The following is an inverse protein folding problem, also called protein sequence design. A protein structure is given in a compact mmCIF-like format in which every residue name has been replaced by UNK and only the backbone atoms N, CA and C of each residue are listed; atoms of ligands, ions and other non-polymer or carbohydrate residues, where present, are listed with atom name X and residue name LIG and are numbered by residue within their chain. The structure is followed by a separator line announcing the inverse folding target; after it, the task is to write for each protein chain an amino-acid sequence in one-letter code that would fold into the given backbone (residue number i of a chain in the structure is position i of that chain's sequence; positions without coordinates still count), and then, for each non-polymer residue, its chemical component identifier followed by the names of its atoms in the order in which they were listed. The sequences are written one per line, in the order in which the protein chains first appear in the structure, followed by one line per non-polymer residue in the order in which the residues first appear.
data_IF_671625504010
#
_entry.id   IF_671625504010
#
_cell.length_a   1.000
_cell.length_b   1.000
_cell.length_c   1.000
_cell.angle_alpha   90.00
_cell.angle_beta   90.00
_cell.angle_gamma   90.00
#
_symmetry.space_group_name_H-M   'P 1'
#
loop_
_entity.id
_entity.type
_entity.pdbx_description
1 polymer ?
#
# COMPACT_ATOMS: atom_id res chain seq x y z
N UNK A 1 2.82 -13.22 -2.60
CA UNK A 1 3.30 -12.17 -3.23
C UNK A 1 3.09 -11.13 -2.76
N UNK A 2 1.35 -11.06 -2.30
CA UNK A 2 0.38 -9.77 -1.43
C UNK A 2 0.45 -10.01 0.05
N UNK A 3 0.66 -11.66 0.92
CA UNK A 3 1.33 -10.86 1.90
C UNK A 3 2.28 -10.76 2.26
N UNK A 4 3.61 -11.04 1.09
CA UNK A 4 4.91 -11.07 1.79
C UNK A 4 5.16 -9.20 1.39
N UNK A 5 4.03 -8.55 0.62
CA UNK A 5 3.97 -6.97 -0.01
C UNK A 5 3.40 -6.57 1.74
N UNK A 6 2.59 -6.83 2.53
CA UNK A 6 1.49 -6.87 3.10
C UNK A 6 2.69 -6.56 4.51
N UNK A 7 3.69 -7.65 4.90
CA UNK A 7 4.51 -7.66 5.91
C UNK A 7 5.49 -7.10 5.28
N UNK A 8 6.33 -6.23 3.67
CA UNK A 8 7.54 -5.64 3.68
C UNK A 8 7.14 -4.28 4.28
N UNK A 9 5.45 -3.87 4.89
CA UNK A 9 5.46 -2.40 5.06
C UNK A 9 5.43 -2.35 6.18
N UNK A 10 5.45 -3.40 7.10
CA UNK A 10 5.50 -3.30 8.39
C UNK A 10 6.55 -2.84 9.41
N UNK A 11 6.29 -1.62 10.08
CA UNK A 11 7.32 -1.85 11.13
C UNK A 11 7.71 -2.70 11.80
N UNK A 12 8.82 -2.53 12.77
CA UNK A 12 9.35 -3.18 13.75
C UNK A 12 8.14 -4.17 14.44
N UNK A 13 7.08 -3.03 15.05
CA UNK A 13 6.06 -2.88 16.23
C UNK A 13 4.89 -3.66 15.12
N UNK A 14 4.70 -3.32 14.13
CA UNK A 14 3.60 -4.09 13.80
C UNK A 14 3.75 -5.55 13.11
N UNK A 15 4.79 -5.72 12.77
CA UNK A 15 5.57 -6.94 13.07
C UNK A 15 5.25 -7.68 14.08
N UNK A 16 5.44 -7.66 15.31
CA UNK A 16 5.55 -7.81 16.66
C UNK A 16 3.99 -8.20 16.73
N UNK A 17 3.10 -7.44 16.50
CA UNK A 17 1.50 -7.48 16.93
C UNK A 17 0.90 -8.30 15.71
N UNK A 18 1.76 -8.50 14.62
CA UNK A 18 0.86 -9.85 13.83
C UNK A 18 1.51 -11.06 14.28
N UNK A 19 2.85 -11.12 14.83
CA UNK A 19 3.34 -13.05 14.86
C UNK A 19 2.67 -13.04 16.18
N UNK A 20 2.30 -12.21 17.03
CA UNK A 20 2.00 -12.42 18.67
C UNK A 20 0.11 -12.73 18.31
N UNK A 21 -0.65 -11.77 17.91
CA UNK A 21 -1.82 -12.17 17.55
C UNK A 21 -2.12 -13.58 16.20
N UNK A 22 -1.35 -13.77 15.92
CA UNK A 22 -0.93 -15.15 14.80
C UNK A 22 -1.30 -16.06 16.02
N UNK A 23 0.05 -15.97 16.88
CA UNK A 23 -0.27 -17.34 18.30
C UNK A 23 -1.26 -17.05 19.34
N UNK A 24 -1.79 -16.24 19.38
CA UNK A 24 -2.71 -15.77 20.10
C UNK A 24 -3.85 -16.48 19.38
N UNK A 25 -4.25 -16.33 18.20
CA UNK A 25 -5.63 -16.91 17.75
C UNK A 25 -4.97 -18.38 17.09
N UNK A 26 -4.46 -18.73 17.25
CA UNK A 26 -3.46 -20.47 16.70
C UNK A 26 -4.07 -20.29 15.05
N UNK A 27 -3.53 -19.33 14.19
CA UNK A 27 -3.99 -19.02 13.04
C UNK A 27 -2.76 -19.70 12.60
N UNK A 28 -2.41 -20.64 11.22
CA UNK A 28 -1.34 -20.67 10.39
C UNK A 28 -1.64 -21.39 8.56
N UNK A 29 -3.03 -20.80 8.49
CA UNK A 29 -3.12 -20.79 7.24
C UNK A 29 -3.04 -19.06 6.39
N UNK A 30 -3.23 -19.34 4.97
CA UNK A 30 -2.74 -18.04 4.27
C UNK A 30 -3.73 -16.87 4.31
N UNK A 31 -5.27 -17.68 4.31
CA UNK A 31 -6.29 -16.90 4.28
C UNK A 31 -6.36 -15.84 5.36
N UNK A 32 -6.32 -16.40 6.59
CA UNK A 32 -5.80 -15.87 8.32
C UNK A 32 -5.27 -14.74 8.47
N UNK A 33 -4.05 -15.27 7.17
CA UNK A 33 -2.45 -14.42 7.32
C UNK A 33 -2.80 -12.84 6.75
N UNK A 34 -3.72 -13.51 5.93
CA UNK A 34 -3.62 -12.43 5.02
C UNK A 34 -4.85 -11.18 5.63
N UNK A 35 -6.13 -12.13 6.20
CA UNK A 35 -6.74 -10.97 6.95
C UNK A 35 -6.50 -10.51 8.28
N UNK A 36 -5.54 -11.10 8.78
CA UNK A 36 -4.82 -10.47 10.42
C UNK A 36 -3.75 -9.20 9.75
N UNK A 37 -4.08 -9.16 8.53
CA UNK A 37 -2.76 -7.66 8.52
C UNK A 37 -3.72 -6.66 8.32
N UNK A 38 -4.66 -6.89 8.48
CA UNK A 38 -5.90 -5.57 8.59
C UNK A 38 -6.01 -5.38 9.73
N UNK A 39 -5.97 -5.98 10.39
CA UNK A 39 -6.69 -5.77 12.18
C UNK A 39 -5.91 -5.95 13.20
N UNK A 40 -4.48 -6.52 12.74
CA UNK A 40 -3.49 -6.87 13.92
C UNK A 40 -2.85 -5.75 14.70
N UNK A 41 -2.52 -4.80 13.89
CA UNK A 41 -2.18 -2.86 14.51
C UNK A 41 -3.05 -2.35 15.65
N UNK A 42 -4.68 -3.33 15.95
CA UNK A 42 -5.16 -3.11 17.26
C UNK A 42 -5.12 -3.73 18.33
N UNK A 43 -3.90 -4.95 17.99
CA UNK A 43 -3.49 -5.10 19.21
C UNK A 43 -2.31 -4.36 20.04
N UNK A 44 -2.35 -4.50 21.34
CA UNK A 44 -1.30 -4.56 22.03
C UNK A 44 0.19 -4.87 21.87
N UNK A 45 1.07 -5.07 22.05
CA UNK A 45 2.17 -6.26 22.15
C UNK A 45 3.18 -5.11 23.14
N UNK A 46 3.47 -5.75 24.52
CA UNK A 46 4.31 -5.49 25.05
C UNK A 46 5.85 -6.51 25.01
N UNK A 47 6.54 -5.43 24.26
CA UNK A 47 8.13 -5.92 23.55
C UNK A 47 9.05 -6.23 24.81
N UNK A 48 9.47 -5.42 26.20
CA UNK A 48 9.67 -4.85 27.12
C UNK A 48 9.35 -4.41 28.30
N UNK A 49 9.73 -4.32 29.14
CA UNK A 49 9.18 -3.75 30.21
C UNK A 49 10.21 -2.77 31.01
N UNK A 50 10.99 -2.06 30.01
CA UNK A 50 12.30 -1.64 30.43
C UNK A 50 11.53 0.09 30.56
N UNK A 51 10.31 0.42 30.09
CA UNK A 51 9.86 1.55 30.07
C UNK A 51 8.86 1.44 30.00
N UNK A 52 7.84 1.96 31.06
CA UNK A 52 6.42 2.07 31.65
C UNK A 52 5.53 3.38 30.56
N UNK A 53 6.72 4.28 30.55
CA UNK A 53 5.89 5.48 29.74
C UNK A 53 5.91 5.03 28.46
N UNK A 54 6.63 4.65 27.83
CA UNK A 54 6.45 4.44 26.55
C UNK A 54 5.31 3.41 25.91
N UNK A 55 5.43 2.39 26.71
CA UNK A 55 4.49 1.40 26.98
C UNK A 55 2.68 1.97 26.80
N UNK A 56 2.67 2.75 27.90
CA UNK A 56 0.86 3.24 27.87
C UNK A 56 1.23 4.17 26.44
N UNK A 57 2.12 4.52 26.34
CA UNK A 57 1.70 6.13 24.98
C UNK A 57 1.49 5.07 23.49
N UNK A 58 2.28 3.82 23.51
CA UNK A 58 2.30 2.94 22.60
C UNK A 58 0.81 2.47 22.69
N UNK A 59 0.42 2.10 23.84
CA UNK A 59 -0.62 1.32 24.09
C UNK A 59 -2.03 2.40 23.37
N UNK A 60 -2.14 3.41 24.14
CA UNK A 60 -2.94 4.72 23.83
C UNK A 60 -2.97 4.93 22.03
N UNK A 61 -2.10 5.09 21.38
CA UNK A 61 -1.34 5.14 20.03
C UNK A 61 -2.48 3.92 19.50
N UNK A 62 -2.38 2.87 20.25
CA UNK A 62 -2.74 1.25 19.10
C UNK A 62 -4.36 1.89 19.39
N UNK A 63 -4.90 2.26 20.68
CA UNK A 63 -6.25 2.28 21.12
C UNK A 63 -7.06 3.31 19.98
N UNK A 64 -6.23 4.36 19.50
CA UNK A 64 -6.22 5.43 18.73
C UNK A 64 -6.14 5.06 17.37
N UNK A 65 -5.91 4.10 16.68
CA UNK A 65 -6.00 3.45 15.44
C UNK A 65 -4.48 3.86 14.60
N UNK A 66 -3.54 4.45 15.93
CA UNK A 66 -1.85 4.55 15.36
C UNK A 66 -2.07 6.12 15.00
N UNK A 67 -2.70 6.76 15.22
CA UNK A 67 -2.81 8.12 14.99
C UNK A 67 -3.32 9.10 16.29
N UNK A 68 -2.09 10.30 17.12
CA UNK A 68 -2.64 11.04 17.45
C UNK A 68 -1.68 12.43 17.69
N UNK A 69 -2.36 13.31 17.63
CA UNK A 69 -1.83 14.64 18.13
C UNK A 69 -0.66 14.77 19.05
N UNK A 70 0.28 15.23 18.59
CA UNK A 70 1.42 15.21 19.53
C UNK A 70 1.67 15.44 20.79
N UNK A 71 1.21 17.20 21.28
CA UNK A 71 0.08 18.02 21.93
C UNK A 71 -0.49 16.90 22.97
N UNK A 72 -1.50 15.98 22.26
CA UNK A 72 -2.03 15.15 23.16
C UNK A 72 -1.26 14.13 23.79
N UNK A 73 -0.52 13.17 22.94
CA UNK A 73 0.24 12.56 23.41
C UNK A 73 1.32 12.57 24.23
N UNK A 74 1.90 13.74 24.13
CA UNK A 74 2.55 14.42 25.51
C UNK A 74 1.78 14.19 27.15
N UNK A 75 1.06 14.79 26.90
CA UNK A 75 -0.09 14.99 27.88
C UNK A 75 -0.70 13.50 28.56
N UNK A 76 -0.51 12.06 27.72
CA UNK A 76 -0.69 10.94 28.35
C UNK A 76 -0.16 10.30 29.33
N UNK A 77 -0.59 10.38 30.57
CA UNK A 77 0.79 9.48 31.72
C UNK A 77 0.53 8.32 30.74
N UNK A 78 1.85 7.77 30.68
CA UNK A 78 1.85 6.85 29.64
C UNK A 78 2.38 5.32 31.03
N UNK A 79 2.64 5.89 31.76
CA UNK A 79 3.20 4.78 33.18
C UNK A 79 1.61 4.33 33.74
N UNK A 80 1.05 5.35 33.90
CA UNK A 80 -0.43 4.64 34.35
C UNK A 80 -1.24 3.97 33.78
N UNK A 81 -1.47 4.41 32.28
CA UNK A 81 -1.76 3.62 31.19
C UNK A 81 -1.62 2.12 31.32
N UNK A 82 0.01 1.92 30.87
CA UNK A 82 0.81 1.14 30.82
C UNK A 82 0.39 0.19 32.39
N UNK A 83 0.59 0.56 33.38
CA UNK A 83 -0.22 -0.24 34.71
C UNK A 83 -1.34 -0.80 34.51
N UNK A 84 -2.60 0.22 34.22
CA UNK A 84 -3.88 -0.15 33.79
C UNK A 84 -3.87 -1.39 33.16
N UNK A 85 -3.37 -1.01 31.73
CA UNK A 85 -2.88 -2.41 30.84
C UNK A 85 -2.75 -3.59 31.35
N UNK A 86 -1.60 -3.79 32.18
CA UNK A 86 -0.91 -4.69 32.53
C UNK A 86 -1.32 -5.45 34.10
N UNK A 87 -1.96 -4.65 35.08
CA UNK A 87 -3.01 -4.62 35.78
C UNK A 87 -4.12 -5.74 36.24
N UNK A 88 -4.74 -5.10 34.95
CA UNK A 88 -6.56 -5.20 34.71
C UNK A 88 -7.27 -6.03 33.57
N UNK A 89 -5.87 -5.79 32.44
CA UNK A 89 -6.38 -6.58 31.24
C UNK A 89 -5.55 -7.98 31.10
N UNK A 90 -6.20 -8.61 30.16
CA UNK A 90 -6.09 -10.27 30.00
C UNK A 90 -5.24 -10.39 29.08
N UNK A 91 -3.90 -9.63 29.01
CA UNK A 91 -2.50 -10.07 28.02
C UNK A 91 -2.21 -11.80 28.06
N UNK A 92 -1.79 -12.20 26.80
CA UNK A 92 -1.07 -13.53 26.60
C UNK A 92 0.40 -13.24 26.39
N UNK A 93 1.14 -14.44 26.72
CA UNK A 93 2.47 -14.41 26.81
C UNK A 93 2.19 -15.96 25.56
N UNK A 94 3.34 -14.95 24.59
CA UNK A 94 3.60 -15.62 23.19
C UNK A 94 5.05 -15.69 23.05
N UNK A 95 5.86 -16.69 21.79
CA UNK A 95 6.89 -16.75 21.66
C UNK A 95 7.57 -14.98 21.35
N UNK A 96 6.25 -14.39 20.74
CA UNK A 96 6.74 -12.38 19.85
C UNK A 96 6.27 -12.01 21.44
N UNK A 97 6.74 -12.13 22.95
CA UNK A 97 6.15 -11.24 24.06
C UNK A 97 4.99 -11.54 24.18
N UNK A 98 4.20 -10.57 25.29
CA UNK A 98 3.11 -10.57 25.88
C UNK A 98 1.82 -9.31 24.89
N UNK A 99 1.13 -10.13 24.82
CA UNK A 99 0.25 -9.44 23.72
C UNK A 99 -1.45 -9.37 24.24
N UNK A 100 -1.86 -8.10 24.27
CA UNK A 100 -3.08 -7.70 24.44
C UNK A 100 -4.25 -7.21 23.23
N UNK A 101 -5.43 -8.39 22.74
CA UNK A 101 -5.74 -8.11 21.85
C UNK A 101 -7.18 -6.88 21.85
N UNK A 102 -7.02 -5.84 23.16
CA UNK A 102 -7.76 -4.65 23.21
C UNK A 102 -9.37 -5.20 22.59
N UNK A 103 -9.80 -6.72 22.74
CA UNK A 103 -11.20 -6.91 21.81
C UNK A 103 -11.22 -6.38 20.52
N UNK A 104 -9.84 -6.66 19.79
CA UNK A 104 -9.85 -7.05 18.21
C UNK A 104 -10.44 -8.38 17.84
N UNK A 105 -11.58 -8.31 16.85
CA UNK A 105 -11.70 -9.82 16.00
C UNK A 105 -11.08 -9.84 14.74
N UNK A 106 -10.96 -10.84 14.30
CA UNK A 106 -10.55 -11.15 13.21
C UNK A 106 -11.55 -11.61 12.10
N UNK A 107 -11.45 -9.92 11.05
CA UNK A 107 -11.94 -9.75 10.40
C UNK A 107 -12.16 -10.83 8.68
N UNK A 108 -12.85 -11.44 7.81
CA UNK A 108 -12.77 -12.26 7.11
C UNK A 108 -12.65 -11.23 5.77
N UNK A 109 -12.16 -10.48 5.34
CA UNK A 109 -11.95 -9.50 4.40
C UNK A 109 -11.76 -10.19 3.14
N UNK A 110 -10.53 -10.97 2.89
CA UNK A 110 -9.80 -11.85 2.06
C UNK A 110 -10.84 -13.03 2.24
N UNK A 111 -11.20 -13.53 1.14
CA UNK A 111 -12.07 -14.79 0.79
C UNK A 111 -11.18 -16.45 0.34
N UNK A 112 -11.04 -16.96 0.61
CA UNK A 112 -9.75 -18.17 -0.15
C UNK A 112 -10.74 -18.43 -1.25
N UNK A 113 -9.53 -18.31 -2.65
CA UNK A 113 -9.43 -18.01 -3.99
C UNK A 113 -10.27 -16.53 -4.41
N UNK A 114 -10.55 -15.93 -3.67
CA UNK A 114 -11.17 -14.40 -4.39
C UNK A 114 -10.27 -13.58 -4.70
N UNK A 115 -10.69 -12.63 -4.99
CA UNK A 115 -9.43 -11.39 -5.30
C UNK A 115 -9.13 -10.55 -4.35
N UNK A 116 -7.79 -10.34 -4.08
CA UNK A 116 -7.54 -9.98 -3.12
C UNK A 116 -7.30 -7.94 -2.80
N UNK A 117 -8.16 -7.77 -1.49
CA UNK A 117 -8.57 -6.45 -0.83
C UNK A 117 -7.71 -5.48 -1.27
N UNK A 118 -8.14 -4.48 -1.55
CA UNK A 118 -7.22 -3.42 -2.59
C UNK A 118 -6.03 -2.90 -1.61
N UNK A 119 -5.03 -2.46 -1.96
CA UNK A 119 -3.78 -2.44 -1.08
C UNK A 119 -2.62 -1.61 -2.17
N UNK A 120 -2.79 -0.45 -1.86
CA UNK A 120 -1.70 0.86 -2.66
C UNK A 120 -0.62 0.63 -1.72
N UNK A 121 0.83 0.26 -1.27
CA UNK A 121 2.01 0.13 -1.30
C UNK A 121 3.15 1.03 -1.40
N UNK A 122 2.39 1.62 -2.37
CA UNK A 122 3.11 2.63 -3.73
C UNK A 122 2.86 4.14 -3.71
N UNK A 123 3.32 4.62 -3.94
CA UNK A 123 3.37 6.08 -4.74
C UNK A 123 2.69 6.37 -5.63
N UNK A 124 3.61 5.60 -6.64
CA UNK A 124 3.47 5.83 -8.74
C UNK A 124 2.43 4.31 -8.99
N UNK A 125 1.25 4.32 -8.74
CA UNK A 125 0.57 3.45 -9.63
C UNK A 125 -0.11 4.29 -10.49
N UNK A 126 -0.89 3.01 -11.64
CA UNK A 126 -1.52 3.01 -13.04
C UNK A 126 -2.52 1.82 -12.48
N UNK A 127 -3.60 2.50 -12.27
CA UNK A 127 -4.95 1.50 -12.71
C UNK A 127 -5.51 1.03 -13.92
N UNK A 128 -5.08 -0.17 -14.20
CA UNK A 128 -5.34 -0.70 -15.41
C UNK A 128 -6.56 -1.71 -16.25
N UNK A 129 -7.32 -1.27 -16.32
CA UNK A 129 -8.53 -2.29 -16.83
C UNK A 129 -7.98 -3.00 -18.16
N UNK A 130 -7.51 -4.15 -17.91
CA UNK A 130 -7.82 -5.22 -19.24
C UNK A 130 -9.08 -5.39 -19.49
N UNK A 131 -9.00 -6.33 -20.51
CA UNK A 131 -10.40 -6.76 -21.22
C UNK A 131 -10.69 -7.07 -22.73
N UNK A 132 -11.31 -8.36 -22.62
CA UNK A 132 -10.88 -9.09 -24.03
C UNK A 132 -13.08 -9.60 -24.11
N UNK A 133 -13.29 -8.50 -25.22
CA UNK A 133 -14.93 -8.83 -25.69
C UNK A 133 -15.63 -8.93 -24.87
N UNK A 134 -16.87 -9.51 -24.83
CA UNK A 134 -18.32 -8.92 -24.00
C UNK A 134 -18.37 -9.40 -22.90
N UNK A 135 -17.60 -9.10 -21.73
CA UNK A 135 -17.83 -9.65 -20.33
C UNK A 135 -16.74 -9.93 -20.25
N UNK A 136 -15.60 -10.06 -20.17
CA UNK A 136 -14.33 -10.13 -19.39
C UNK A 136 -13.66 -9.21 -19.35
N UNK A 137 -13.60 -8.67 -17.90
CA UNK A 137 -12.47 -8.02 -17.44
C UNK A 137 -11.95 -8.16 -16.52
N UNK A 138 -10.77 -7.40 -15.88
CA UNK A 138 -10.68 -7.46 -14.81
C UNK A 138 -9.16 -6.16 -14.59
N UNK A 139 -9.55 -5.38 -13.36
CA UNK A 139 -8.24 -4.19 -13.24
C UNK A 139 -6.74 -4.87 -12.51
N UNK A 140 -6.07 -3.88 -13.23
CA UNK A 140 -4.78 -4.77 -12.95
C UNK A 140 -3.87 -3.33 -12.26
N UNK A 141 -3.65 -3.65 -11.05
CA UNK A 141 -2.67 -2.31 -10.94
C UNK A 141 -0.88 -2.74 -10.58
N UNK A 142 -0.71 -1.31 -11.46
CA UNK A 142 1.02 -1.49 -11.98
C UNK A 142 1.62 -0.84 -11.03
N UNK A 143 3.12 -0.65 -10.35
CA UNK A 143 3.83 -2.05 -11.24
C UNK A 143 3.57 -3.09 -10.14
N UNK A 144 3.22 -4.30 -11.02
CA UNK A 144 3.11 -5.51 -10.18
C UNK A 144 4.21 -6.58 -10.52
N UNK A 145 4.28 -7.75 -10.10
CA UNK A 145 5.58 -8.76 -10.29
C UNK A 145 4.57 -9.56 -11.93
N UNK A 146 5.47 -9.65 -12.84
CA UNK A 146 5.34 -10.20 -14.23
C UNK A 146 4.21 -11.52 -14.13
N UNK A 147 4.65 -12.26 -12.91
CA UNK A 147 3.60 -13.59 -12.86
C UNK A 147 2.35 -13.51 -11.84
N UNK A 148 2.51 -12.37 -11.79
CA UNK A 148 0.55 -12.25 -10.93
C UNK A 148 -0.19 -11.62 -12.01
N UNK A 149 0.38 -10.55 -13.13
CA UNK A 149 0.06 -9.75 -13.76
C UNK A 149 -0.27 -11.17 -14.55
N UNK A 150 0.30 -12.25 -15.03
CA UNK A 150 0.09 -13.17 -16.11
C UNK A 150 -1.11 -14.15 -15.16
N UNK A 151 -0.93 -14.15 -14.16
CA UNK A 151 -1.98 -15.46 -13.65
C UNK A 151 -3.34 -13.93 -13.43
N UNK A 152 -3.48 -13.20 -13.06
CA UNK A 152 -4.31 -12.46 -13.23
C UNK A 152 -5.24 -12.55 -14.58
N UNK A 153 -4.58 -12.05 -15.62
CA UNK A 153 -5.01 -12.06 -17.33
C UNK A 153 -5.32 -13.79 -17.36
N UNK A 154 -4.61 -14.83 -17.06
CA UNK A 154 -5.24 -15.96 -17.69
C UNK A 154 -6.04 -16.61 -16.84
N UNK A 155 -6.82 -16.11 -15.43
CA UNK A 155 -8.06 -16.71 -15.04
C UNK A 155 -8.89 -15.92 -15.21
N UNK A 156 -8.83 -14.68 -16.04
CA UNK A 156 -9.79 -13.85 -16.73
C UNK A 156 -9.99 -14.37 -18.25
N UNK A 157 -9.27 -15.21 -18.66
CA UNK A 157 -9.12 -15.65 -20.39
C UNK A 157 -8.51 -14.64 -20.91
N UNK A 158 -8.31 -13.13 -20.15
CA UNK A 158 -7.78 -12.10 -21.41
C UNK A 158 -6.39 -12.32 -21.93
N UNK A 159 -5.28 -13.18 -21.43
CA UNK A 159 -4.41 -13.58 -21.96
C UNK A 159 -3.86 -14.11 -23.46
N UNK A 160 -5.20 -14.81 -23.76
CA UNK A 160 -4.81 -15.58 -25.23
C UNK A 160 -5.65 -15.17 -25.87
N UNK A 161 -6.67 -13.91 -25.86
CA UNK A 161 -7.98 -13.42 -26.22
C UNK A 161 -7.27 -12.51 -27.26
N UNK A 162 -7.60 -12.41 -28.84
CA UNK A 162 -7.38 -11.88 -29.82
C UNK A 162 -7.63 -10.38 -29.82
N UNK A 163 -8.86 -10.04 -29.03
CA UNK A 163 -9.52 -8.97 -28.75
C UNK A 163 -9.26 -8.18 -27.53
N UNK A 164 -7.75 -8.34 -26.73
CA UNK A 164 -7.32 -7.84 -25.49
C UNK A 164 -6.69 -6.58 -25.81
N UNK A 165 -7.55 -5.96 -25.04
CA UNK A 165 -7.15 -4.59 -24.62
C UNK A 165 -7.37 -3.76 -23.53
N UNK A 166 -6.12 -3.30 -23.41
CA UNK A 166 -6.12 -2.55 -22.04
C UNK A 166 -5.66 -0.72 -21.80
N UNK A 167 -6.98 -0.57 -20.81
CA UNK A 167 -7.43 0.79 -20.63
C UNK A 167 -6.76 1.82 -19.57
N UNK A 168 -6.31 3.16 -19.58
CA UNK A 168 -5.71 3.21 -17.99
C UNK A 168 -6.80 3.85 -17.15
N UNK A 169 -7.44 3.67 -16.55
CA UNK A 169 -8.37 4.34 -15.89
C UNK A 169 -8.21 5.28 -14.65
N UNK A 170 -7.20 5.23 -14.07
CA UNK A 170 -6.54 6.04 -12.83
C UNK A 170 -4.85 5.56 -12.80
N UNK A 171 -4.48 7.10 -12.31
CA UNK A 171 -2.75 6.73 -12.38
C UNK A 171 -3.04 8.18 -11.06
N UNK A 172 -1.34 8.00 -10.07
CA UNK A 172 -0.82 8.36 -9.04
C UNK A 172 -0.12 9.01 -9.75
N UNK A 173 0.50 8.58 -11.04
CA UNK A 173 1.84 9.19 -11.77
C UNK A 173 1.22 10.97 -11.61
N UNK A 174 2.46 11.61 -11.54
CA UNK A 174 2.01 13.30 -12.01
C UNK A 174 1.32 13.11 -13.25
N UNK A 175 0.57 14.10 -13.28
CA UNK A 175 -0.31 14.57 -14.71
C UNK A 175 0.36 14.88 -16.02
N UNK A 176 1.78 15.24 -15.97
CA UNK A 176 2.32 15.39 -16.87
C UNK A 176 2.90 14.45 -17.71
N UNK A 177 3.41 13.44 -16.77
CA UNK A 177 4.21 12.08 -16.83
C UNK A 177 2.73 11.35 -17.52
N UNK A 178 1.80 10.96 -17.23
CA UNK A 178 1.05 10.03 -17.62
C UNK A 178 0.34 10.73 -19.13
N UNK A 179 0.24 12.25 -18.95
CA UNK A 179 0.05 12.47 -21.01
C UNK A 179 1.06 12.40 -21.56
N UNK A 180 2.46 12.33 -21.23
CA UNK A 180 3.74 11.78 -22.39
C UNK A 180 3.93 10.75 -22.32
N UNK A 181 2.88 9.82 -21.43
CA UNK A 181 3.06 8.12 -21.70
C UNK A 181 2.30 7.82 -23.38
N UNK A 182 2.52 7.26 -24.19
CA UNK A 182 1.79 6.67 -25.22
C UNK A 182 0.81 5.45 -24.81
N UNK A 183 -0.18 5.33 -23.78
CA UNK A 183 -1.12 4.38 -22.86
C UNK A 183 -0.79 3.37 -24.01
N UNK A 184 -1.62 3.79 -25.01
CA UNK A 184 -2.46 2.83 -25.98
C UNK A 184 -1.51 2.38 -27.07
N UNK A 185 -0.03 2.61 -26.84
CA UNK A 185 0.90 1.76 -27.74
C UNK A 185 1.47 1.16 -26.80
N UNK A 186 1.63 0.64 -25.58
CA UNK A 186 2.54 -0.18 -24.72
C UNK A 186 1.59 -1.24 -23.90
N UNK A 187 2.13 -2.24 -24.25
CA UNK A 187 1.64 -3.40 -23.31
C UNK A 187 1.68 -3.08 -22.24
N UNK A 188 0.52 -4.13 -21.21
CA UNK A 188 0.27 -4.18 -19.97
C UNK A 188 2.03 -4.24 -19.19
N UNK A 189 2.95 -5.32 -19.73
CA UNK A 189 4.17 -5.82 -19.09
C UNK A 189 5.17 -4.20 -19.43
N UNK A 190 5.14 -3.38 -20.75
CA UNK A 190 5.33 -1.93 -20.85
C UNK A 190 5.45 -0.92 -19.83
N UNK A 191 4.24 -0.83 -19.58
CA UNK A 191 3.44 0.33 -18.51
C UNK A 191 3.85 0.47 -17.37
N UNK A 192 3.87 -1.43 -16.65
CA UNK A 192 4.84 -2.31 -15.76
C UNK A 192 5.89 -1.58 -15.43
N UNK A 193 6.81 -1.82 -16.51
CA UNK A 193 8.36 -2.10 -16.71
C UNK A 193 8.54 -0.16 -15.82
N UNK A 194 7.48 1.02 -16.57
CA UNK A 194 7.62 2.02 -16.59
C UNK A 194 7.35 2.73 -15.36
N UNK A 195 6.35 2.29 -14.54
CA UNK A 195 6.00 2.34 -13.68
C UNK A 195 6.88 2.01 -12.08
N UNK A 196 7.25 0.60 -12.19
CA UNK A 196 8.42 0.46 -11.79
C UNK A 196 10.09 1.53 -11.55
N UNK A 197 10.45 1.62 -13.39
CA UNK A 197 11.24 2.88 -13.35
C UNK A 197 11.21 4.26 -12.49
N UNK A 198 9.75 4.76 -12.27
CA UNK A 198 9.29 5.72 -11.62
C UNK A 198 9.66 5.82 -10.56
N UNK A 199 9.20 4.20 -9.82
CA UNK A 199 9.62 3.92 -8.59
C UNK A 199 10.91 4.25 -7.88
N UNK A 200 11.93 4.33 -8.77
CA UNK A 200 13.55 4.36 -8.76
C UNK A 200 14.14 5.86 -8.74
N UNK A 201 13.09 6.96 -9.59
CA UNK A 201 13.50 8.23 -9.75
C UNK A 201 13.17 8.64 -8.54
N UNK A 202 14.30 9.90 -7.91
CA UNK A 202 14.60 10.31 -6.94
C UNK A 202 13.63 11.44 -6.75
N UNK A 203 13.00 11.36 -5.62
CA UNK A 203 11.43 12.75 -5.63
C UNK A 203 12.10 14.29 -6.50
N UNK A 204 13.33 14.55 -6.55
CA UNK A 204 13.48 15.78 -6.91
C UNK A 204 13.84 15.83 -8.61
N UNK A 205 14.62 14.55 -8.77
CA UNK A 205 14.75 14.48 -10.03
C UNK A 205 13.23 14.04 -10.76
N UNK A 206 12.40 13.64 -10.17
CA UNK A 206 11.00 13.56 -10.89
C UNK A 206 10.38 14.87 -10.86
N UNK A 207 10.52 15.74 -9.63
CA UNK A 207 10.20 17.29 -9.89
C UNK A 207 11.15 17.88 -11.33
N UNK A 208 12.33 17.95 -11.39
CA UNK A 208 12.54 18.59 -12.86
C UNK A 208 12.29 17.24 -13.94
N UNK A 209 12.13 16.47 -14.09
CA UNK A 209 11.61 15.32 -15.40
C UNK A 209 9.97 15.85 -15.52
N UNK A 210 8.95 16.27 -14.37
CA UNK A 210 7.91 16.89 -14.66
C UNK A 210 7.76 18.20 -15.20
N UNK A 211 8.86 18.97 -14.64
CA UNK A 211 9.33 20.79 -15.57
C UNK A 211 9.23 20.44 -16.54
N UNK A 212 10.23 19.40 -16.75
CA UNK A 212 10.46 19.30 -18.30
C UNK A 212 9.73 19.14 -19.42
N UNK A 213 9.15 18.37 -19.02
CA UNK A 213 7.80 17.92 -19.66
C UNK A 213 6.55 18.93 -19.75
N UNK A 214 6.51 19.54 -18.72
CA UNK A 214 5.91 20.77 -18.65
C UNK A 214 6.14 22.27 -19.96
N UNK A 215 7.55 22.53 -20.06
CA UNK A 215 8.08 23.22 -20.78
C UNK A 215 8.35 22.58 -21.99
N UNK A 216 8.28 21.08 -22.73
CA UNK A 216 8.10 20.95 -24.21
C UNK A 216 6.53 20.26 -24.77
N UNK A 217 5.49 21.37 -23.76
CA UNK A 217 4.28 21.11 -24.15
C UNK A 217 3.91 22.79 -24.30
N UNK A 218 4.69 23.58 -23.90
CA UNK A 218 4.46 25.10 -24.81
C UNK A 218 4.39 25.21 -26.14
N UNK A 219 3.63 26.29 -26.36
CA UNK A 219 4.02 25.98 -28.09
C UNK A 219 5.14 27.44 -28.01
N UNK A 220 5.99 26.55 -29.03
CA UNK A 220 7.55 27.62 -28.99
C UNK A 220 6.56 29.22 -30.02
N UNK A 221 7.03 30.36 -29.04
CA UNK A 221 6.80 31.40 -29.75
C UNK A 221 8.10 31.66 -30.82
N UNK A 222 7.46 31.18 -32.02
CA UNK A 222 9.25 31.69 -32.82
C UNK A 222 8.96 33.23 -32.69
N UNK A 223 10.12 33.86 -33.30
CA UNK A 223 10.98 35.27 -33.00
C UNK A 223 9.61 36.00 -34.12
N UNK A 224 8.88 36.76 -33.51
CA UNK A 224 8.48 37.95 -34.37
C UNK A 224 9.60 38.45 -35.47
N UNK A 225 9.63 38.24 -36.23
CA UNK A 225 10.28 38.91 -37.84
C UNK A 225 9.73 40.23 -38.02
N UNK A 226 10.03 40.98 -37.31
CA UNK A 226 10.26 42.83 -37.15
C UNK A 226 10.59 42.95 -38.57
N UNK A 227 9.64 43.41 -39.38
CA UNK A 227 9.91 43.47 -40.76
C UNK A 227 9.95 45.49 -40.64
N UNK A 228 11.30 45.85 -40.97
CA UNK A 228 11.39 47.66 -41.00
C UNK A 228 11.24 47.64 -42.67
N UNK A 229 10.15 48.57 -42.17
CA UNK A 229 10.31 48.95 -43.64
C UNK A 229 10.20 50.64 -43.27
N UNK A 230 10.65 51.22 -44.91
CA UNK A 230 11.39 52.82 -44.85
C UNK A 230 10.33 53.09 -45.05
#
# INVERSE_FOLDING_TARGET
DYLARRLDSFDDYEAAQFQAMAVRLDTFDMTDFINLTFCCQQATVITSFSDLEEIGKAHILTLHGGHMPVDELEQVDGRAEALKLILNEHGTVTPYEVVYDNGMELEQLYKEGGPFPDYLDREFVILLEASSGEGQSTLLVLPDSPARLERLLCRTGIRDSPQAHSRVVDSTLPGEVIRSIPSEHLSVNGLNQLCRAAERIAPEDLKTLVQLLTDKNQPSQGPSLGGLSM
#
